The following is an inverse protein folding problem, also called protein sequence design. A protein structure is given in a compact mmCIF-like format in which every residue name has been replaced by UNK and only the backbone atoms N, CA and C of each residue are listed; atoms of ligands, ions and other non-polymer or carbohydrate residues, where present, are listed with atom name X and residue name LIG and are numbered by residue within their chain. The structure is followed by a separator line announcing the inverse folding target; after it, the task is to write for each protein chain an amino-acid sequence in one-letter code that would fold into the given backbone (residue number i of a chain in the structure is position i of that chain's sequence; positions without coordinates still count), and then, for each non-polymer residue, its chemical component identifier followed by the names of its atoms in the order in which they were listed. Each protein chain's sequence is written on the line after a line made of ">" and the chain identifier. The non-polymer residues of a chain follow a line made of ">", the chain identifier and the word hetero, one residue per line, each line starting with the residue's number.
data_IF_291133614259
#
_entry.id   IF_291133614259
#
_cell.length_a   1.000
_cell.length_b   1.000
_cell.length_c   1.000
_cell.angle_alpha   90.00
_cell.angle_beta   90.00
_cell.angle_gamma   90.00
#
_symmetry.space_group_name_H-M   'P 1'
#
loop_
_entity.id
_entity.type
_entity.pdbx_description
1 polymer ?
#
# COMPACT_ATOMS: atom_id res chain seq x y z
N UNK A 1 -14.91 26.85 9.52
CA UNK A 1 -14.54 25.25 9.75
C UNK A 1 -14.78 24.66 8.17
N UNK A 2 -13.56 23.80 7.82
CA UNK A 2 -13.79 23.25 6.41
C UNK A 2 -13.46 21.78 6.52
N UNK A 3 -14.08 21.12 6.05
CA UNK A 3 -13.87 19.43 6.45
C UNK A 3 -13.38 19.27 4.67
N UNK A 4 -12.53 18.13 4.22
CA UNK A 4 -12.17 18.15 3.12
C UNK A 4 -11.63 16.67 2.78
N UNK A 5 -12.37 15.83 1.83
CA UNK A 5 -12.12 14.10 1.59
C UNK A 5 -11.50 14.71 -0.09
N UNK A 6 -10.42 14.31 0.02
CA UNK A 6 -9.75 14.40 -1.46
C UNK A 6 -8.20 13.25 -1.42
N UNK A 7 -7.98 13.25 -2.61
CA UNK A 7 -6.70 12.41 -3.17
C UNK A 7 -5.78 13.18 -3.73
N UNK A 8 -6.39 14.41 -3.82
CA UNK A 8 -4.91 15.62 -4.69
C UNK A 8 -4.49 15.96 -3.88
N UNK A 9 -3.05 15.12 -3.74
CA UNK A 9 -1.90 15.66 -2.50
C UNK A 9 -1.49 16.99 -2.57
N UNK A 10 -1.60 17.95 -3.97
CA UNK A 10 -1.43 19.16 -4.24
C UNK A 10 -2.29 20.39 -3.65
N UNK A 11 -3.33 19.43 -3.72
CA UNK A 11 -4.51 20.53 -3.12
C UNK A 11 -4.76 20.47 -1.85
N UNK A 12 -4.25 19.19 -1.29
CA UNK A 12 -4.40 19.06 0.57
C UNK A 12 -2.98 19.39 1.12
N UNK A 13 -1.63 19.56 0.19
CA UNK A 13 -0.92 20.35 0.95
C UNK A 13 -1.04 21.47 1.26
N UNK A 14 -1.89 22.51 0.37
CA UNK A 14 -2.02 23.78 0.26
C UNK A 14 -2.90 24.69 1.07
N UNK A 15 -3.68 23.49 1.26
CA UNK A 15 -5.42 24.13 2.56
C UNK A 15 -5.45 23.30 3.77
N UNK A 16 -5.20 22.56 3.65
CA UNK A 16 -4.85 21.54 5.02
C UNK A 16 -4.10 22.13 6.00
N UNK A 17 -4.46 22.03 7.43
CA UNK A 17 -3.36 22.08 8.61
C UNK A 17 -3.77 21.06 9.74
N UNK A 18 -4.43 19.80 9.29
CA UNK A 18 -4.82 18.70 10.07
C UNK A 18 -5.09 17.56 9.35
N UNK A 19 -4.65 16.72 9.30
CA UNK A 19 -4.93 15.33 8.24
C UNK A 19 -5.42 14.45 9.38
N UNK A 20 -6.83 13.45 8.98
CA UNK A 20 -7.36 12.43 9.75
C UNK A 20 -6.93 11.28 8.77
N UNK A 21 -5.62 10.28 8.94
CA UNK A 21 -5.57 8.69 8.15
C UNK A 21 -6.58 8.24 9.03
N UNK A 22 -7.81 7.61 8.65
CA UNK A 22 -8.80 6.18 8.74
C UNK A 22 -7.67 4.80 8.82
N UNK A 23 -7.81 4.40 9.89
CA UNK A 23 -7.22 3.11 9.59
C UNK A 23 -8.46 1.65 10.38
N UNK A 24 -8.01 0.20 10.58
CA UNK A 24 -8.90 -0.55 10.78
C UNK A 24 -9.17 -0.22 12.27
N UNK A 25 -8.53 0.04 13.37
CA UNK A 25 -8.52 0.65 14.25
C UNK A 25 -8.98 1.87 14.68
N UNK A 26 -9.37 2.84 13.82
CA UNK A 26 -9.69 4.26 14.27
C UNK A 26 -9.07 5.13 13.16
N UNK A 27 -9.27 6.32 13.92
CA UNK A 27 -8.33 7.38 13.37
C UNK A 27 -7.18 7.90 14.01
N UNK A 28 -6.14 8.55 13.04
CA UNK A 28 -4.85 8.92 13.31
C UNK A 28 -4.96 10.14 13.41
N UNK A 29 -4.45 11.47 14.20
CA UNK A 29 -4.53 12.93 13.70
C UNK A 29 -3.20 13.01 13.65
N UNK A 30 -2.60 14.42 12.51
CA UNK A 30 -1.63 14.78 11.97
C UNK A 30 -2.10 16.04 11.85
N UNK A 31 -1.08 17.16 12.45
CA UNK A 31 -0.90 18.24 11.76
C UNK A 31 0.47 18.84 11.03
N UNK A 32 -0.27 19.95 10.69
CA UNK A 32 0.32 20.21 9.35
C UNK A 32 -0.66 19.92 8.00
N UNK A 33 -0.05 20.29 6.65
CA UNK A 33 -0.28 19.75 5.85
C UNK A 33 -0.02 18.76 4.93
N UNK A 34 -0.14 17.96 3.71
CA UNK A 34 -0.05 16.88 3.65
C UNK A 34 1.69 16.02 3.16
N UNK A 35 2.93 16.97 2.94
CA UNK A 35 4.02 16.11 2.92
C UNK A 35 4.62 16.09 4.65
N UNK A 36 3.95 17.47 5.67
CA UNK A 36 4.83 16.88 6.90
C UNK A 36 3.87 15.95 7.47
N UNK A 37 2.49 15.34 6.79
CA UNK A 37 1.93 14.23 7.27
C UNK A 37 2.49 12.56 6.73
N UNK A 38 3.24 12.86 5.58
CA UNK A 38 3.98 11.84 5.13
C UNK A 38 5.21 11.88 5.93
N UNK A 39 6.22 12.55 6.33
CA UNK A 39 7.42 12.69 7.54
C UNK A 39 6.79 12.22 8.91
N UNK A 40 5.73 12.64 9.60
CA UNK A 40 5.08 11.99 10.84
C UNK A 40 4.92 10.75 10.41
N UNK A 41 4.25 10.63 9.33
CA UNK A 41 3.47 8.99 9.35
C UNK A 41 4.73 7.93 9.10
N UNK A 42 5.88 8.34 8.63
CA UNK A 42 6.88 7.55 8.54
C UNK A 42 7.98 7.58 9.58
N UNK A 43 8.19 8.73 10.28
CA UNK A 43 8.84 8.53 12.14
C UNK A 43 8.03 7.92 13.07
N UNK A 44 6.74 7.83 12.39
CA UNK A 44 6.22 7.32 13.73
C UNK A 44 6.31 5.61 13.08
N UNK A 45 6.17 5.22 11.80
CA UNK A 45 5.76 3.37 11.11
C UNK A 45 7.37 3.49 12.21
N UNK A 46 8.78 4.14 11.88
CA UNK A 46 9.97 3.46 11.88
C UNK A 46 10.44 3.61 13.69
N UNK A 47 9.67 4.48 14.48
CA UNK A 47 8.92 4.60 15.81
C UNK A 47 8.36 3.18 16.15
N UNK A 48 7.35 3.02 15.72
CA UNK A 48 6.24 1.68 16.24
C UNK A 48 6.91 0.26 15.94
N UNK A 49 7.65 0.11 15.06
CA UNK A 49 8.30 -0.62 14.42
C UNK A 49 9.94 -0.87 15.19
N UNK A 50 10.52 -0.03 15.76
CA UNK A 50 11.65 -0.16 16.63
C UNK A 50 11.33 -0.70 17.80
N UNK A 51 9.94 0.17 18.52
CA UNK A 51 9.73 -0.63 19.85
C UNK A 51 8.80 -1.57 19.92
N UNK A 52 8.38 -2.03 18.42
CA UNK A 52 7.98 -3.47 18.13
C UNK A 52 9.05 -4.78 18.69
N UNK A 53 10.23 -4.57 17.71
CA UNK A 53 11.38 -5.03 17.36
C UNK A 53 11.83 -5.65 18.92
N UNK A 54 12.32 -3.93 19.18
CA UNK A 54 12.90 -3.79 20.95
C UNK A 54 12.08 -5.05 22.20
N UNK A 55 10.94 -4.70 22.11
CA UNK A 55 10.16 -6.15 22.86
C UNK A 55 10.42 -6.79 22.51
N UNK A 56 9.93 -7.84 21.24
CA UNK A 56 10.25 -9.14 20.97
C UNK A 56 11.58 -9.47 20.96
N UNK A 57 12.83 -8.60 21.01
CA UNK A 57 14.20 -8.81 20.73
C UNK A 57 13.95 -9.25 22.97
N UNK A 58 13.63 -8.19 23.47
CA UNK A 58 13.24 -8.52 25.17
C UNK A 58 12.81 -9.60 25.03
N UNK A 59 11.55 -9.96 24.92
CA UNK A 59 10.94 -11.33 25.03
C UNK A 59 11.67 -12.62 25.09
N UNK A 60 12.30 -12.62 23.45
CA UNK A 60 13.29 -13.43 23.24
C UNK A 60 14.64 -14.25 23.90
N UNK A 61 15.26 -12.64 24.75
CA UNK A 61 16.29 -13.23 25.45
C UNK A 61 15.84 -13.34 26.86
N UNK A 62 14.60 -13.14 27.12
CA UNK A 62 14.17 -13.43 28.68
C UNK A 62 13.82 -15.29 28.64
N UNK A 63 12.97 -15.54 27.39
CA UNK A 63 12.87 -16.55 26.85
C UNK A 63 14.37 -17.78 27.18
N UNK A 64 15.30 -17.14 26.35
CA UNK A 64 16.08 -18.09 26.87
C UNK A 64 17.08 -18.25 27.87
N UNK A 65 16.81 -16.64 28.40
CA UNK A 65 17.22 -17.21 29.81
C UNK A 65 15.95 -18.48 30.65
N UNK A 66 15.04 -18.25 30.30
CA UNK A 66 14.42 -18.95 31.07
C UNK A 66 14.61 -20.55 30.63
N UNK A 67 14.60 -20.94 29.36
CA UNK A 67 15.03 -22.15 28.54
C UNK A 67 16.51 -22.74 29.36
N UNK A 68 17.60 -21.71 29.61
CA UNK A 68 18.96 -22.21 30.39
C UNK A 68 19.00 -22.71 31.84
N UNK A 69 17.91 -22.16 32.66
CA UNK A 69 18.03 -22.00 34.24
C UNK A 69 16.62 -22.90 34.45
N UNK A 70 15.40 -23.31 33.53
CA UNK A 70 14.56 -23.83 34.38
C UNK A 70 14.89 -25.40 34.25
N UNK A 71 15.99 -25.77 33.98
CA UNK A 71 16.60 -27.35 34.49
C UNK A 71 17.29 -27.54 35.30
N UNK A 72 17.87 -26.28 35.90
CA UNK A 72 18.99 -25.75 37.13
C UNK A 72 17.65 -25.99 38.35
N UNK A 73 17.86 -26.58 39.09
CA UNK A 73 17.22 -26.64 40.65
C UNK A 73 17.54 -25.92 41.60
N UNK A 74 19.01 -25.07 41.69
CA UNK A 74 18.88 -23.82 42.39
C UNK A 74 17.97 -22.79 41.99
N UNK A 75 18.06 -22.60 40.26
CA UNK A 75 17.59 -21.01 39.76
C UNK A 75 16.42 -21.35 39.22
N UNK A 76 15.80 -22.71 39.15
CA UNK A 76 14.18 -23.12 38.84
C UNK A 76 13.23 -22.08 39.08
N UNK A 77 13.13 -21.75 40.67
CA UNK A 77 11.87 -20.81 41.41
C UNK A 77 12.26 -19.61 40.22
N UNK A 78 12.84 -18.93 40.55
CA UNK A 78 13.25 -17.84 39.67
C UNK A 78 12.67 -17.70 37.66
N UNK A 79 13.20 -18.94 36.87
CA UNK A 79 12.85 -19.05 35.86
C UNK A 79 11.28 -18.99 35.78
N UNK A 80 10.88 -19.86 36.72
CA UNK A 80 9.45 -20.48 36.29
C UNK A 80 8.34 -18.66 36.81
N UNK A 81 9.22 -18.03 37.68
CA UNK A 81 8.47 -17.04 38.12
C UNK A 81 8.43 -15.46 36.90
N UNK A 82 10.10 -15.68 36.23
CA UNK A 82 9.46 -15.07 34.76
C UNK A 82 9.00 -15.78 33.39
N UNK A 83 8.98 -16.68 33.38
CA UNK A 83 7.83 -17.56 32.61
C UNK A 83 6.63 -17.14 32.49
N UNK A 84 5.72 -17.03 34.13
CA UNK A 84 4.77 -16.80 34.27
C UNK A 84 4.13 -15.10 33.82
N UNK A 85 5.66 -14.31 34.62
CA UNK A 85 5.39 -12.69 33.77
C UNK A 85 5.79 -12.60 32.12
N UNK A 86 6.47 -13.58 31.66
CA UNK A 86 6.45 -13.39 30.29
C UNK A 86 5.14 -13.98 29.25
N UNK A 87 4.33 -14.62 29.52
CA UNK A 87 3.22 -14.98 29.36
C UNK A 87 2.03 -13.78 29.22
N UNK A 88 1.96 -13.22 30.87
CA UNK A 88 1.18 -12.53 30.60
C UNK A 88 1.58 -11.14 29.95
N UNK A 89 2.79 -11.02 29.52
CA UNK A 89 3.37 -9.79 28.79
C UNK A 89 2.91 -10.24 26.95
N UNK A 90 3.53 -11.60 26.62
CA UNK A 90 3.18 -11.61 25.72
C UNK A 90 1.13 -11.52 25.18
N UNK A 91 0.71 -12.75 26.21
CA UNK A 91 -0.81 -12.51 26.04
C UNK A 91 -1.57 -11.31 25.69
N UNK A 92 -0.86 -9.73 26.62
CA UNK A 92 -1.45 -8.70 26.55
C UNK A 92 -1.14 -8.40 24.64
N UNK A 93 0.13 -8.40 24.66
CA UNK A 93 0.37 -7.82 22.91
C UNK A 93 -0.45 -9.10 22.00
N UNK A 94 -0.79 -9.83 22.64
CA UNK A 94 -1.16 -10.91 21.31
C UNK A 94 -2.88 -10.19 21.42
N UNK A 95 -3.56 -9.73 22.14
CA UNK A 95 -4.98 -9.30 22.39
C UNK A 95 -5.18 -8.13 22.20
N UNK A 96 -4.32 -7.03 22.41
CA UNK A 96 -4.71 -5.72 21.65
C UNK A 96 -3.44 -4.84 21.52
N UNK A 97 -2.10 -5.55 20.93
CA UNK A 97 -1.20 -4.79 20.37
C UNK A 97 0.15 -4.52 21.45
N UNK A 98 0.91 -3.78 20.70
CA UNK A 98 2.00 -3.32 21.76
C UNK A 98 1.43 -2.12 22.31
N UNK A 99 0.48 -1.30 22.54
CA UNK A 99 0.14 0.19 22.61
C UNK A 99 -0.53 -0.32 24.23
N UNK A 100 -1.27 -1.73 23.93
CA UNK A 100 -2.08 -2.19 25.54
C UNK A 100 -0.65 -2.39 26.26
N UNK A 101 0.12 -2.94 25.80
CA UNK A 101 1.42 -3.57 27.04
C UNK A 101 2.04 -2.86 27.30
N UNK A 102 2.08 -1.24 26.40
CA UNK A 102 2.51 0.28 26.65
C UNK A 102 1.99 1.09 27.62
N UNK A 103 0.40 0.58 28.01
CA UNK A 103 -0.58 1.77 28.58
C UNK A 103 -0.17 1.03 30.21
N UNK A 104 -0.23 2.05 30.98
CA UNK A 104 0.05 2.32 32.45
C UNK A 104 -1.41 1.04 33.09
N UNK A 105 -2.38 1.23 32.47
CA UNK A 105 -3.42 0.41 33.24
C UNK A 105 -3.87 -1.20 33.15
N UNK A 106 -2.97 -1.75 34.13
CA UNK A 106 -2.50 -3.04 33.50
C UNK A 106 -3.07 -3.84 34.72
N UNK A 107 -4.39 -3.13 35.62
CA UNK A 107 -5.51 -3.65 36.19
C UNK A 107 -6.79 -4.03 35.16
N UNK A 108 -7.22 -3.25 34.27
CA UNK A 108 -8.02 -3.09 33.33
C UNK A 108 -8.11 -4.15 32.24
N UNK A 109 -6.39 -3.98 31.53
CA UNK A 109 -5.88 -5.02 30.72
C UNK A 109 -6.24 -6.61 30.91
N UNK A 110 -6.05 -6.48 32.38
CA UNK A 110 -6.11 -8.13 33.08
C UNK A 110 -7.80 -8.65 33.01
N UNK A 111 -8.40 -8.19 33.16
CA UNK A 111 -9.76 -8.74 33.06
C UNK A 111 -10.55 -8.49 31.96
N UNK A 112 -10.28 -7.47 30.41
CA UNK A 112 -10.25 -7.91 29.47
C UNK A 112 -9.33 -8.88 28.51
N UNK A 113 -8.55 -9.29 28.45
CA UNK A 113 -7.81 -10.75 28.72
C UNK A 113 -7.79 -11.87 29.67
N UNK A 114 -8.68 -12.75 29.13
CA UNK A 114 -9.06 -13.90 29.61
C UNK A 114 -7.76 -14.76 29.89
N UNK A 115 -6.91 -14.45 31.09
CA UNK A 115 -5.62 -14.55 31.44
C UNK A 115 -5.57 -15.88 32.20
N UNK A 116 -7.01 -16.64 32.56
CA UNK A 116 -7.34 -17.04 33.52
C UNK A 116 -6.56 -18.80 33.51
N UNK A 117 -6.24 -19.39 32.30
CA UNK A 117 -6.24 -21.13 32.58
C UNK A 117 -4.99 -20.98 31.85
N UNK A 118 -4.75 -21.00 30.52
CA UNK A 118 -4.15 -21.76 29.59
C UNK A 118 -2.30 -21.88 30.43
N UNK A 119 -2.54 -23.09 30.75
CA UNK A 119 -1.23 -23.65 30.61
C UNK A 119 0.12 -23.70 29.44
N UNK A 120 0.65 -22.52 29.81
CA UNK A 120 1.62 -22.30 28.56
C UNK A 120 2.90 -22.85 28.94
N UNK A 121 3.40 -23.96 28.28
CA UNK A 121 5.04 -24.12 28.60
C UNK A 121 6.07 -23.17 27.91
N UNK A 122 7.31 -23.75 27.72
CA UNK A 122 8.07 -22.74 27.20
C UNK A 122 8.06 -22.40 26.01
N UNK A 123 7.70 -23.38 24.54
CA UNK A 123 7.49 -23.80 23.48
C UNK A 123 6.55 -23.03 23.14
N UNK A 124 5.34 -22.91 23.93
CA UNK A 124 4.21 -22.08 23.44
C UNK A 124 4.22 -20.68 23.52
N UNK A 125 5.11 -20.25 24.36
CA UNK A 125 5.54 -18.88 24.79
C UNK A 125 6.15 -18.21 23.44
N UNK A 126 7.38 -19.22 23.27
CA UNK A 126 8.09 -19.11 21.95
C UNK A 126 7.37 -19.03 20.60
N UNK A 127 6.44 -19.85 20.38
CA UNK A 127 5.71 -19.92 19.27
C UNK A 127 4.82 -18.59 19.36
N UNK A 128 4.17 -17.83 20.16
CA UNK A 128 3.69 -16.68 20.60
C UNK A 128 4.27 -15.72 20.16
N UNK A 129 5.72 -15.62 21.17
CA UNK A 129 6.40 -14.25 20.23
C UNK A 129 6.71 -14.22 18.77
N UNK A 130 7.20 -15.65 18.19
CA UNK A 130 7.55 -15.62 16.83
C UNK A 130 5.99 -15.45 16.35
N UNK A 131 5.04 -15.68 16.44
CA UNK A 131 3.87 -15.20 15.61
C UNK A 131 3.23 -13.79 16.18
N UNK A 132 4.03 -12.80 17.00
CA UNK A 132 3.31 -11.66 17.26
C UNK A 132 3.61 -10.70 16.07
N UNK A 133 2.39 -10.02 15.66
CA UNK A 133 1.93 -9.41 14.48
C UNK A 133 2.93 -8.01 14.75
N UNK A 134 3.42 -7.45 13.74
CA UNK A 134 4.08 -5.69 13.25
C UNK A 134 2.84 -4.95 13.53
N UNK A 135 3.08 -4.29 14.73
CA UNK A 135 1.68 -3.35 14.63
C UNK A 135 1.92 -2.16 13.55
N UNK A 136 2.78 -1.94 12.65
CA UNK A 136 3.14 -1.14 11.46
C UNK A 136 2.24 -1.98 10.34
N UNK A 137 1.29 -1.69 9.67
CA UNK A 137 0.87 -2.20 8.34
C UNK A 137 1.20 -1.19 7.34
N UNK A 138 1.98 -1.69 6.43
CA UNK A 138 2.79 -0.55 5.32
C UNK A 138 1.80 -0.95 4.00
N UNK A 139 1.43 0.03 3.47
CA UNK A 139 0.78 0.02 2.18
C UNK A 139 1.35 -1.18 1.41
N UNK A 140 0.79 -2.01 0.70
CA UNK A 140 1.82 -3.05 0.22
C UNK A 140 2.37 -2.29 -1.15
N UNK A 141 4.02 -2.60 -1.30
CA UNK A 141 4.19 -2.03 -2.77
C UNK A 141 3.61 -2.94 -4.01
N UNK A 142 3.60 -1.80 -4.91
CA UNK A 142 2.95 -2.05 -5.97
C UNK A 142 4.11 -2.80 -6.82
N UNK A 143 4.61 -3.65 -7.24
CA UNK A 143 5.66 -4.11 -7.85
C UNK A 143 4.78 -4.51 -9.65
N UNK A 144 4.49 -3.47 -10.13
CA UNK A 144 4.04 -4.01 -11.81
C UNK A 144 5.01 -3.70 -12.52
N UNK A 145 5.46 -5.27 -13.25
CA UNK A 145 6.53 -5.20 -14.09
C UNK A 145 5.12 -5.18 -15.90
N UNK A 146 5.00 -4.29 -16.59
CA UNK A 146 4.51 -3.62 -17.53
C UNK A 146 5.29 -4.27 -18.48
N UNK A 147 5.75 -5.59 -18.75
CA UNK A 147 6.35 -6.26 -19.76
C UNK A 147 5.27 -6.48 -21.22
N UNK A 148 5.69 -5.79 -22.33
CA UNK A 148 5.56 -5.98 -23.44
C UNK A 148 5.62 -7.59 -24.46
N UNK A 149 4.76 -8.26 -24.75
CA UNK A 149 4.82 -9.58 -25.13
C UNK A 149 5.15 -9.54 -26.88
N UNK A 150 4.77 -8.62 -27.27
CA UNK A 150 4.76 -8.45 -28.82
C UNK A 150 5.90 -7.60 -29.04
N UNK A 151 6.67 -7.92 -30.40
CA UNK A 151 7.61 -7.33 -31.07
C UNK A 151 7.17 -6.11 -31.92
N UNK A 152 7.39 -4.84 -31.28
CA UNK A 152 7.00 -4.00 -32.04
C UNK A 152 8.62 -3.04 -32.53
N UNK A 153 8.40 -1.99 -33.31
CA UNK A 153 9.85 -1.26 -33.37
C UNK A 153 10.41 -1.19 -32.21
N UNK A 154 11.72 -0.78 -32.23
CA UNK A 154 12.18 0.32 -31.23
C UNK A 154 11.40 1.94 -30.84
N UNK A 155 10.86 2.56 -32.00
CA UNK A 155 10.15 3.81 -31.91
C UNK A 155 8.35 3.37 -31.20
N UNK A 156 8.69 4.01 -30.16
CA UNK A 156 6.82 3.96 -29.66
C UNK A 156 6.03 5.05 -30.43
N UNK A 157 6.39 6.48 -30.25
CA UNK A 157 6.07 7.95 -30.85
C UNK A 157 7.25 8.63 -31.22
N UNK A 158 7.01 9.17 -32.16
CA UNK A 158 7.40 10.65 -32.55
C UNK A 158 7.01 11.71 -32.85
N UNK A 159 6.89 12.63 -32.27
CA UNK A 159 6.21 14.01 -32.51
C UNK A 159 6.82 14.77 -32.97
N UNK A 160 6.49 16.10 -33.84
CA UNK A 160 7.12 17.52 -34.52
C UNK A 160 6.45 18.42 -34.55
N UNK A 161 6.65 19.28 -33.93
CA UNK A 161 6.20 20.60 -33.32
C UNK A 161 4.88 20.59 -33.35
N UNK A 162 3.83 19.75 -32.15
CA UNK A 162 3.10 19.58 -31.99
C UNK A 162 1.83 20.16 -31.54
N UNK A 163 1.20 20.72 -32.50
CA UNK A 163 0.21 22.30 -31.76
C UNK A 163 -1.08 21.48 -31.30
N UNK A 164 -1.74 21.29 -30.30
CA UNK A 164 -2.82 20.71 -29.90
C UNK A 164 -3.84 21.69 -29.22
N UNK A 165 -4.88 21.04 -29.05
CA UNK A 165 -6.28 21.84 -29.16
C UNK A 165 -7.16 21.54 -29.76
N UNK A 166 -8.51 22.67 -29.79
CA UNK A 166 -9.82 22.11 -30.47
C UNK A 166 -9.78 23.47 -31.46
N UNK A 167 -10.24 23.08 -32.71
CA UNK A 167 -10.47 24.13 -33.55
C UNK A 167 -10.76 25.39 -33.19
N UNK A 168 -9.99 26.67 -33.86
CA UNK A 168 -10.02 28.00 -32.98
C UNK A 168 -9.61 27.93 -31.27
N UNK A 169 -9.46 27.08 -31.02
CA UNK A 169 -8.78 26.96 -29.60
C UNK A 169 -7.47 26.26 -29.32
N UNK A 170 -6.62 26.89 -29.90
CA UNK A 170 -5.01 26.05 -29.86
C UNK A 170 -4.96 26.19 -27.65
N UNK A 171 -4.48 24.52 -27.00
CA UNK A 171 -4.47 24.94 -25.81
C UNK A 171 -2.42 24.98 -25.49
N UNK A 172 -1.52 24.05 -26.65
CA UNK A 172 -0.07 24.45 -26.39
C UNK A 172 0.58 24.50 -27.12
N UNK A 173 1.46 24.29 -27.52
CA UNK A 173 2.67 23.47 -28.75
C UNK A 173 3.66 22.91 -28.11
N UNK A 174 4.13 21.33 -28.12
CA UNK A 174 4.86 20.68 -27.65
C UNK A 174 6.01 20.92 -28.25
N UNK A 175 7.10 21.00 -27.84
CA UNK A 175 8.82 20.42 -28.42
C UNK A 175 8.35 19.25 -28.51
N UNK A 176 9.52 18.78 -29.77
CA UNK A 176 9.15 16.83 -30.40
C UNK A 176 9.74 16.25 -29.15
N UNK A 177 8.86 15.31 -29.23
CA UNK A 177 9.02 14.30 -28.21
C UNK A 177 8.77 12.83 -28.68
N UNK A 178 9.96 11.84 -28.69
CA UNK A 178 10.00 10.45 -29.05
C UNK A 178 9.89 9.50 -27.54
N UNK A 179 9.40 8.50 -28.14
CA UNK A 179 9.13 7.77 -26.84
C UNK A 179 9.66 6.31 -27.51
N UNK A 180 10.70 5.49 -26.86
CA UNK A 180 10.95 4.15 -27.34
C UNK A 180 10.65 3.18 -26.52
N UNK A 181 10.60 1.94 -27.36
CA UNK A 181 10.47 0.78 -26.47
C UNK A 181 11.20 0.18 -25.21
N UNK A 182 10.38 0.12 -23.79
CA UNK A 182 10.64 -0.48 -22.75
C UNK A 182 10.70 1.30 -21.98
N UNK A 183 11.05 2.71 -22.52
CA UNK A 183 10.61 3.79 -21.76
C UNK A 183 9.31 3.74 -20.70
N UNK A 184 9.45 4.20 -20.03
CA UNK A 184 8.25 4.98 -19.37
C UNK A 184 8.47 6.48 -19.07
N UNK A 185 6.79 6.94 -19.44
CA UNK A 185 7.08 8.27 -19.40
C UNK A 185 5.67 9.14 -18.40
N UNK A 186 5.58 10.16 -17.98
CA UNK A 186 4.94 9.86 -16.72
C UNK A 186 4.50 11.62 -17.56
N UNK A 187 2.96 11.93 -17.49
CA UNK A 187 2.83 13.13 -18.45
C UNK A 187 2.00 13.87 -17.47
N UNK A 188 2.55 15.12 -16.27
CA UNK A 188 1.90 15.64 -15.10
C UNK A 188 1.65 17.28 -15.35
N UNK A 189 0.52 17.56 -15.01
CA UNK A 189 0.35 18.85 -14.60
C UNK A 189 -0.78 19.54 -14.28
N UNK A 190 -1.20 20.61 -14.00
CA UNK A 190 -2.56 20.75 -13.28
C UNK A 190 -3.86 20.65 -14.19
N UNK A 191 -4.91 20.60 -13.25
CA UNK A 191 -6.57 20.55 -13.93
C UNK A 191 -6.37 21.52 -15.31
N UNK A 192 -7.21 20.95 -16.46
CA UNK A 192 -7.43 22.02 -17.36
C UNK A 192 -6.23 22.08 -18.02
N UNK A 193 -5.02 21.82 -17.86
CA UNK A 193 -3.50 21.86 -18.58
C UNK A 193 -3.51 21.26 -20.28
N UNK A 194 -4.57 20.76 -20.45
CA UNK A 194 -4.51 19.60 -21.63
C UNK A 194 -4.27 18.89 -21.34
N UNK A 195 -3.90 17.98 -20.31
CA UNK A 195 -3.72 16.44 -20.41
C UNK A 195 -4.71 15.31 -20.87
N UNK A 196 -5.42 15.16 -21.60
CA UNK A 196 -6.51 14.41 -21.43
C UNK A 196 -6.73 14.90 -23.18
N UNK A 197 -6.76 16.11 -23.75
CA UNK A 197 -6.46 16.50 -25.10
C UNK A 197 -5.02 15.95 -25.53
N UNK A 198 -4.45 15.60 -25.04
CA UNK A 198 -2.77 15.82 -25.44
C UNK A 198 -2.50 14.20 -26.22
N UNK A 199 -3.36 13.37 -24.56
CA UNK A 199 -3.38 12.07 -24.85
C UNK A 199 -4.54 11.42 -25.83
N UNK A 200 -5.61 12.44 -25.94
CA UNK A 200 -6.55 11.83 -26.82
C UNK A 200 -6.36 12.08 -28.73
N UNK A 201 -4.97 13.04 -28.88
CA UNK A 201 -4.53 13.54 -30.09
C UNK A 201 -3.28 12.41 -29.80
N UNK A 202 -2.23 11.83 -28.91
CA UNK A 202 -1.57 11.02 -29.42
C UNK A 202 -2.33 9.47 -29.65
N UNK A 203 -3.01 9.09 -29.24
CA UNK A 203 -4.05 8.00 -29.31
C UNK A 203 -4.97 8.02 -31.14
N UNK A 204 -4.59 9.35 -31.86
CA UNK A 204 -5.19 10.00 -33.24
C UNK A 204 -7.08 9.89 -33.33
N UNK A 205 -7.54 10.01 -31.78
CA UNK A 205 -8.66 10.88 -31.47
C UNK A 205 -8.81 11.79 -31.76
N UNK A 206 -7.90 12.77 -31.69
CA UNK A 206 -7.68 14.18 -31.96
C UNK A 206 -7.09 14.94 -32.54
N UNK A 207 -7.37 15.12 -33.60
CA UNK A 207 -6.03 15.64 -35.05
C UNK A 207 -5.81 16.84 -34.82
N UNK A 208 -4.25 17.08 -34.49
CA UNK A 208 -3.51 18.29 -33.98
C UNK A 208 -3.54 19.35 -34.89
N UNK A 209 -3.49 20.61 -34.42
CA UNK A 209 -3.95 21.68 -35.35
C UNK A 209 -2.87 21.80 -36.14
N UNK A 210 -1.58 21.66 -35.74
CA UNK A 210 0.02 21.96 -36.31
C UNK A 210 0.73 20.89 -36.23
N UNK A 211 1.65 20.28 -37.05
CA UNK A 211 3.00 19.52 -36.27
C UNK A 211 2.51 18.02 -37.00
N UNK A 212 3.29 17.06 -36.31
CA UNK A 212 3.04 15.51 -36.58
C UNK A 212 3.25 14.77 -36.28
N UNK A 213 2.07 13.62 -36.05
CA UNK A 213 2.63 12.44 -34.84
C UNK A 213 2.86 11.42 -35.75
N UNK A 214 3.97 11.01 -35.51
CA UNK A 214 4.35 9.25 -36.52
C UNK A 214 4.54 7.94 -34.67
N UNK A 215 3.49 7.19 -34.84
CA UNK A 215 3.58 6.26 -34.13
C UNK A 215 4.28 5.17 -34.55
N UNK A 216 4.69 4.36 -34.05
CA UNK A 216 5.33 3.01 -33.84
C UNK A 216 5.22 2.31 -34.94
N UNK A 217 5.81 1.32 -35.69
CA UNK A 217 5.50 0.27 -37.01
C UNK A 217 4.87 -1.06 -35.74
N UNK A 218 3.59 -1.38 -36.50
CA UNK A 218 2.65 -2.20 -35.52
C UNK A 218 2.65 -2.11 -33.93
N UNK A 219 2.64 -0.79 -33.60
CA UNK A 219 1.96 -0.66 -32.36
C UNK A 219 0.92 -1.18 -31.92
N UNK A 220 0.73 -1.99 -30.40
CA UNK A 220 -0.69 -2.17 -30.07
C UNK A 220 -1.02 -1.10 -29.22
N UNK A 221 -2.21 -0.03 -28.78
CA UNK A 221 -1.72 0.71 -27.82
C UNK A 221 -2.87 0.17 -26.79
N UNK A 222 -3.00 0.18 -25.74
CA UNK A 222 -3.55 0.05 -24.41
C UNK A 222 -3.98 1.27 -23.80
N UNK A 223 -4.70 1.54 -23.82
CA UNK A 223 -5.51 2.93 -23.09
C UNK A 223 -6.35 2.92 -22.22
N UNK A 224 -6.58 3.10 -20.53
CA UNK A 224 -7.44 3.07 -19.26
C UNK A 224 -7.59 4.23 -19.70
N UNK A 225 -8.63 4.70 -19.56
CA UNK A 225 -9.89 6.33 -19.46
C UNK A 225 -9.77 6.03 -18.22
N UNK A 226 -9.80 7.18 -17.20
CA UNK A 226 -10.74 7.94 -16.23
C UNK A 226 -12.12 7.64 -16.26
N UNK A 227 -13.14 7.69 -17.40
CA UNK A 227 -14.56 7.36 -16.99
C UNK A 227 -14.27 5.79 -16.97
N UNK A 228 -14.80 5.22 -15.78
CA UNK A 228 -15.37 3.55 -15.60
C UNK A 228 -16.60 3.30 -16.60
N UNK A 229 -16.71 3.73 -18.29
CA UNK A 229 -17.44 3.42 -18.56
C UNK A 229 -17.91 1.87 -19.37
N UNK A 230 -16.57 1.38 -18.77
CA UNK A 230 -16.69 0.06 -19.74
C UNK A 230 -16.56 -1.73 -18.39
N UNK A 231 -16.83 -0.83 -17.10
CA UNK A 231 -16.82 -1.57 -15.95
C UNK A 231 -18.42 -2.48 -15.97
N UNK A 232 -18.77 -3.73 -15.44
CA UNK A 232 -19.99 -4.17 -14.77
C UNK A 232 -19.70 -4.08 -13.24
N UNK A 233 -20.52 -3.46 -12.89
CA UNK A 233 -21.09 -3.02 -11.35
C UNK A 233 -21.13 -4.69 -10.59
N UNK A 234 -21.87 -5.61 -11.41
CA UNK A 234 -22.32 -6.81 -10.96
C UNK A 234 -21.35 -7.38 -10.72
N UNK A 235 -19.89 -7.47 -11.47
CA UNK A 235 -18.87 -8.37 -11.49
C UNK A 235 -18.19 -8.32 -10.74
N UNK A 236 -17.90 -9.60 -9.89
CA UNK A 236 -16.33 -9.71 -9.25
C UNK A 236 -15.26 -9.19 -10.03
N UNK A 237 -14.02 -8.51 -9.35
CA UNK A 237 -12.92 -8.34 -10.28
C UNK A 237 -12.41 -9.27 -10.83
N UNK A 238 -12.63 -10.56 -9.97
CA UNK A 238 -12.14 -11.87 -10.94
C UNK A 238 -12.67 -12.19 -12.20
N UNK A 239 -13.98 -12.08 -12.20
CA UNK A 239 -15.16 -12.26 -13.59
C UNK A 239 -14.77 -11.28 -14.24
N UNK A 240 -14.58 -9.58 -13.98
CA UNK A 240 -14.69 -8.97 -14.94
C UNK A 240 -13.03 -8.77 -15.92
N UNK A 241 -12.08 -9.94 -15.21
CA UNK A 241 -11.01 -10.17 -15.86
C UNK A 241 -10.92 -11.08 -16.70
N UNK A 242 -11.31 -12.09 -15.90
CA UNK A 242 -11.69 -13.46 -16.99
C UNK A 242 -12.74 -13.13 -18.03
N UNK A 243 -13.38 -11.84 -18.33
CA UNK A 243 -14.34 -12.10 -19.26
C UNK A 243 -13.72 -11.20 -20.71
N UNK A 244 -12.43 -10.53 -20.04
CA UNK A 244 -11.52 -9.80 -21.03
C UNK A 244 -10.44 -10.63 -21.58
N UNK A 245 -9.75 -11.40 -20.66
CA UNK A 245 -8.76 -12.02 -20.91
C UNK A 245 -9.12 -13.47 -20.03
N UNK A 246 -8.83 -14.95 -21.22
CA UNK A 246 -8.76 -16.11 -20.88
C UNK A 246 -7.44 -16.28 -20.07
N UNK A 247 -7.53 -16.89 -19.31
CA UNK A 247 -6.84 -17.45 -18.74
C UNK A 247 -7.13 -18.64 -16.97
N UNK A 248 -6.37 -19.07 -17.09
CA UNK A 248 -6.73 -20.37 -14.78
C UNK A 248 -6.65 -19.66 -14.30
N UNK A 249 -7.59 -19.47 -12.80
CA UNK A 249 -8.06 -19.08 -12.12
C UNK A 249 -6.67 -18.70 -11.05
N UNK A 250 -5.91 -19.67 -11.13
CA UNK A 250 -4.20 -19.52 -10.44
C UNK A 250 -3.87 -18.15 -10.89
N UNK A 251 -3.30 -18.31 -12.03
CA UNK A 251 -2.53 -16.99 -12.27
C UNK A 251 -3.56 -15.82 -13.09
N UNK A 252 -4.61 -16.34 -12.89
CA UNK A 252 -5.81 -15.03 -12.68
C UNK A 252 -5.26 -13.72 -11.69
N UNK A 253 -5.41 -14.73 -9.92
CA UNK A 253 -5.45 -14.50 -8.56
C UNK A 253 -3.68 -13.64 -9.04
N UNK A 254 -3.03 -14.79 -9.41
CA UNK A 254 -1.06 -13.97 -9.02
C UNK A 254 -1.35 -12.78 -10.46
N UNK A 255 -2.01 -12.61 -11.20
CA UNK A 255 -1.93 -11.32 -11.97
C UNK A 255 -2.79 -10.34 -11.27
N UNK A 256 -3.73 -10.35 -10.34
CA UNK A 256 -4.93 -9.26 -9.74
C UNK A 256 -4.05 -8.80 -8.37
N UNK A 257 -2.97 -9.88 -7.77
CA UNK A 257 -2.19 -9.58 -6.69
C UNK A 257 -1.06 -8.71 -7.28
N UNK A 258 -0.55 -8.12 -8.19
CA UNK A 258 0.26 -7.99 -8.51
C UNK A 258 -0.43 -6.04 -8.73
N UNK A 259 -1.69 -6.09 -8.65
CA UNK A 259 -2.39 -4.87 -8.63
C UNK A 259 -2.71 -4.38 -7.21
N UNK A 260 -2.60 -4.94 -6.33
CA UNK A 260 -2.83 -5.42 -4.79
C UNK A 260 -4.27 -5.88 -4.60
N UNK A 261 -5.21 -6.27 -5.41
CA UNK A 261 -6.40 -7.14 -4.90
C UNK A 261 -6.06 -9.05 -4.85
N UNK A 262 -6.10 -9.36 -3.53
CA UNK A 262 -5.55 -10.03 -2.61
C UNK A 262 -6.53 -11.05 -1.94
N UNK A 263 -6.96 -12.10 -1.79
CA UNK A 263 -7.47 -12.99 -0.69
C UNK A 263 -8.97 -13.07 -1.38
N UNK A 264 -9.78 -12.39 -0.76
CA UNK A 264 -11.12 -12.63 -0.58
C UNK A 264 -11.58 -10.77 -1.57
N UNK A 265 -10.65 -9.92 -1.45
CA UNK A 265 -11.06 -8.70 -2.51
C UNK A 265 -10.95 -9.08 -3.94
N UNK A 266 -10.41 -10.33 -4.66
CA UNK A 266 -11.04 -10.60 -6.05
C UNK A 266 -12.35 -11.05 -6.45
N UNK A 267 -13.03 -11.12 -5.10
CA UNK A 267 -14.69 -11.91 -5.35
C UNK A 267 -15.69 -10.45 -4.95
N UNK A 268 -14.95 -9.14 -4.66
CA UNK A 268 -15.82 -7.93 -4.81
C UNK A 268 -16.32 -7.55 -5.83
N UNK A 269 -17.24 -7.08 -5.81
CA UNK A 269 -18.24 -6.44 -7.20
C UNK A 269 -17.31 -4.88 -7.30
#
# INVERSE_FOLDING_TARGET
>A
SLLIVSHDRYFLDNVVNRIWEMGPSGFETYHGNYSHYLQQRQERWERRETEFNAVKERFLSELDYIKRNIARDATKNQAVGRLRRLIREVRVVEAGGLDLLLSKNWGQVMDEVDISEAKWGVADVEQAIKGLRNPVIRPPQLNLKLKTTLRSGNLVLRTSDLTIGYPGKPLFTAEPITLERGECAALIGPNGSGKTTFLRTLLGELQPLAGQLRPGASLKVGYFSQAHERLNPNNTVLDELLSHKQMLLGPARNYLAQYLFRGEDVFKP
#
